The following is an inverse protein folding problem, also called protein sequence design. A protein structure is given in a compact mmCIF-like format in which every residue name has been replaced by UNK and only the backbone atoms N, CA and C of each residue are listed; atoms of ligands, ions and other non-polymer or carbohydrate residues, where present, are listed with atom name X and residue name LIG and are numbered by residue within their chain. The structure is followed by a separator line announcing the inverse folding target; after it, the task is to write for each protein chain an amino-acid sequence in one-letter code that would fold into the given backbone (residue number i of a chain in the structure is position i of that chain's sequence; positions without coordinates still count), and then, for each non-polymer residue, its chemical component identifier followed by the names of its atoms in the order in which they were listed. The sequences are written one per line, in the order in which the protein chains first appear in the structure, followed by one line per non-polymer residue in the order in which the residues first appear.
data_IF_596114653692
#
_entry.id   IF_596114653692
#
_cell.length_a   1.000
_cell.length_b   1.000
_cell.length_c   1.000
_cell.angle_alpha   90.00
_cell.angle_beta   90.00
_cell.angle_gamma   90.00
#
_symmetry.space_group_name_H-M   'P 1'
#
loop_
_entity.id
_entity.type
_entity.pdbx_description
1 polymer ?
#
# COMPACT_ATOMS: atom_id res chain seq x y z
N UNK A 1 -4.54 -6.53 -13.96
CA UNK A 1 -4.04 -7.32 -12.69
C UNK A 1 -5.34 -7.30 -11.72
N UNK A 2 -5.91 -8.57 -11.37
CA UNK A 2 -7.09 -8.89 -10.71
C UNK A 2 -6.52 -8.40 -8.91
N UNK A 3 -6.72 -7.87 -7.84
CA UNK A 3 -6.03 -7.21 -6.53
C UNK A 3 -6.87 -8.81 -5.58
N UNK A 4 -6.36 -9.58 -5.20
CA UNK A 4 -7.26 -10.15 -3.86
C UNK A 4 -7.83 -9.34 -3.55
N UNK A 5 -9.00 -10.07 -3.06
CA UNK A 5 -10.10 -8.97 -2.01
C UNK A 5 -10.34 -9.40 -0.56
N UNK A 6 -9.56 -10.52 -0.67
CA UNK A 6 -9.32 -11.06 0.88
C UNK A 6 -8.31 -11.28 1.20
N UNK A 7 -7.95 -11.27 2.80
CA UNK A 7 -6.62 -11.64 3.01
C UNK A 7 -6.13 -12.91 2.92
N UNK A 8 -7.18 -13.97 3.46
CA UNK A 8 -7.19 -15.23 3.07
C UNK A 8 -6.50 -15.69 1.64
N UNK A 9 -7.10 -15.19 0.99
CA UNK A 9 -6.84 -15.54 -0.40
C UNK A 9 -5.15 -15.41 -0.47
N UNK A 10 -4.54 -14.38 0.35
CA UNK A 10 -3.13 -14.58 0.43
C UNK A 10 -2.54 -16.35 0.89
N UNK A 11 -3.54 -16.95 1.61
CA UNK A 11 -2.93 -17.63 2.83
C UNK A 11 -3.54 -18.87 2.04
N UNK A 12 -3.40 -19.37 1.04
CA UNK A 12 -3.43 -20.49 0.29
C UNK A 12 -3.01 -21.90 0.76
N UNK A 13 -3.77 -22.59 1.60
CA UNK A 13 -2.71 -23.52 2.78
C UNK A 13 -2.74 -23.14 3.99
N UNK A 14 -3.29 -22.30 4.22
CA UNK A 14 -3.69 -21.88 6.28
C UNK A 14 -4.36 -23.92 6.36
N UNK A 15 -4.44 -24.13 7.53
CA UNK A 15 -5.45 -25.17 8.04
C UNK A 15 -6.69 -25.12 8.04
N UNK A 16 -7.43 -25.60 8.09
CA UNK A 16 -9.13 -26.11 7.86
C UNK A 16 -9.58 -24.96 9.18
N UNK A 17 -8.81 -25.60 10.52
CA UNK A 17 -9.14 -24.88 11.55
C UNK A 17 -8.17 -23.84 11.84
N UNK A 18 -8.36 -23.15 12.20
CA UNK A 18 -7.41 -21.98 12.78
C UNK A 18 -7.92 -21.41 14.19
N UNK A 19 -6.74 -21.40 15.14
CA UNK A 19 -6.94 -21.12 16.52
C UNK A 19 -7.95 -19.52 16.35
N UNK A 20 -8.81 -19.29 17.82
CA UNK A 20 -9.43 -17.87 17.76
C UNK A 20 -8.40 -16.98 17.68
N UNK A 21 -7.56 -16.71 17.89
CA UNK A 21 -6.32 -15.69 18.09
C UNK A 21 -6.20 -15.62 16.73
N UNK A 22 -5.58 -16.26 15.51
CA UNK A 22 -5.41 -16.40 14.28
C UNK A 22 -6.25 -15.65 13.10
N UNK A 23 -7.79 -16.46 13.88
CA UNK A 23 -8.85 -15.45 13.22
C UNK A 23 -9.22 -14.03 13.66
N UNK A 24 -8.94 -13.32 14.67
CA UNK A 24 -8.99 -12.19 15.09
C UNK A 24 -7.63 -11.47 14.63
N UNK A 25 -6.68 -12.07 14.32
CA UNK A 25 -5.47 -11.34 13.58
C UNK A 25 -6.11 -11.18 12.48
N UNK A 26 -6.38 -12.47 11.37
CA UNK A 26 -6.84 -12.30 10.10
C UNK A 26 -8.31 -11.17 9.96
N UNK A 27 -8.95 -10.87 10.55
CA UNK A 27 -10.08 -9.82 10.87
C UNK A 27 -9.64 -8.65 10.93
N UNK A 28 -8.41 -8.51 11.88
CA UNK A 28 -7.68 -7.25 12.00
C UNK A 28 -6.85 -7.04 10.62
N UNK A 29 -5.94 -7.54 9.99
CA UNK A 29 -5.53 -7.59 8.46
C UNK A 29 -6.53 -7.57 7.44
N UNK A 30 -7.57 -8.12 7.62
CA UNK A 30 -8.43 -7.96 6.52
C UNK A 30 -8.71 -6.12 6.27
N UNK A 31 -9.41 -5.62 7.45
CA UNK A 31 -9.55 -4.42 7.63
C UNK A 31 -8.51 -3.51 7.47
N UNK A 32 -6.98 -3.27 7.78
CA UNK A 32 -5.93 -2.85 6.99
C UNK A 32 -6.12 -3.36 5.47
N UNK A 33 -6.04 -4.20 5.17
CA UNK A 33 -6.69 -4.74 3.58
C UNK A 33 -7.73 -3.95 2.78
N UNK A 34 -8.33 -3.83 3.56
CA UNK A 34 -9.55 -2.98 2.91
C UNK A 34 -9.64 -1.60 2.94
N UNK A 35 -8.57 -0.85 3.72
CA UNK A 35 -7.77 0.74 3.80
C UNK A 35 -6.89 0.34 2.57
N UNK A 36 -6.24 -0.07 2.25
CA UNK A 36 -5.15 -0.30 1.14
C UNK A 36 -6.29 -0.36 0.09
N UNK A 37 -6.95 -0.97 -0.24
CA UNK A 37 -7.97 -1.25 -1.43
C UNK A 37 -8.83 0.18 -1.41
N UNK A 38 -9.37 1.43 -0.83
CA UNK A 38 -9.77 2.31 -0.70
C UNK A 38 -8.52 3.28 -1.02
N UNK A 39 -7.04 3.16 -0.43
CA UNK A 39 -6.28 3.89 -1.13
C UNK A 39 -5.42 4.03 -2.50
N UNK A 40 -5.68 2.22 -3.02
CA UNK A 40 -5.89 2.18 -4.32
C UNK A 40 -6.62 2.27 -5.46
N UNK A 41 -7.88 2.46 -4.77
CA UNK A 41 -9.48 2.93 -5.95
C UNK A 41 -9.15 4.62 -5.78
N UNK A 42 -8.77 5.10 -5.05
CA UNK A 42 -8.96 6.48 -4.57
C UNK A 42 -7.75 6.96 -5.69
N UNK A 43 -6.51 6.43 -5.68
CA UNK A 43 -5.43 6.68 -6.69
C UNK A 43 -5.81 6.41 -7.85
N UNK A 44 -6.60 5.21 -8.38
CA UNK A 44 -7.46 5.25 -9.84
C UNK A 44 -8.59 6.27 -10.21
N UNK A 45 -9.34 6.90 -9.40
CA UNK A 45 -9.99 7.67 -9.57
C UNK A 45 -9.35 8.75 -9.70
N UNK A 46 -8.17 9.19 -9.36
CA UNK A 46 -7.53 10.22 -9.48
C UNK A 46 -6.71 10.76 -10.81
N UNK A 47 -6.13 9.42 -10.58
CA UNK A 47 -5.51 9.45 -12.33
C UNK A 47 -6.40 9.40 -13.57
N UNK A 48 -7.58 8.89 -13.48
CA UNK A 48 -8.67 8.84 -14.26
C UNK A 48 -9.46 10.18 -14.04
N UNK A 49 -9.44 10.95 -13.37
CA UNK A 49 -9.97 12.85 -12.88
C UNK A 49 -9.01 13.28 -13.67
N UNK A 50 -7.62 13.22 -13.30
CA UNK A 50 -6.08 13.62 -14.04
C UNK A 50 -6.04 13.60 -15.20
N UNK A 51 -6.67 12.63 -15.84
CA UNK A 51 -6.40 12.11 -17.48
C UNK A 51 -6.11 13.00 -18.61
N UNK A 52 -7.25 14.03 -18.85
CA UNK A 52 -6.68 15.55 -19.66
C UNK A 52 -5.19 15.94 -19.51
N UNK A 53 -4.36 15.99 -17.94
CA UNK A 53 -3.41 16.84 -17.35
C UNK A 53 -2.61 15.87 -17.67
N UNK A 54 -2.15 14.79 -17.54
CA UNK A 54 -1.74 13.47 -17.89
C UNK A 54 -1.25 13.04 -19.57
N UNK A 55 -0.09 12.78 -19.96
CA UNK A 55 0.37 12.50 -20.35
C UNK A 55 0.11 10.36 -20.64
N UNK A 56 -0.43 9.86 -21.84
CA UNK A 56 -0.80 8.84 -22.17
C UNK A 56 0.62 8.06 -21.25
N UNK A 57 1.97 8.01 -21.57
CA UNK A 57 2.90 7.52 -21.00
C UNK A 57 2.57 7.68 -19.31
N UNK A 58 2.43 8.49 -18.80
CA UNK A 58 2.10 9.51 -17.17
C UNK A 58 1.13 8.19 -16.78
N UNK A 59 -0.09 7.89 -17.58
CA UNK A 59 -1.08 6.94 -17.51
C UNK A 59 -0.95 5.58 -16.94
N UNK A 60 0.23 4.86 -18.28
CA UNK A 60 0.91 4.00 -18.10
C UNK A 60 1.61 3.34 -16.79
N UNK A 61 2.82 4.52 -16.54
CA UNK A 61 3.46 4.68 -15.22
C UNK A 61 2.69 4.62 -14.05
N UNK A 62 1.38 5.05 -14.28
CA UNK A 62 0.38 5.08 -12.55
C UNK A 62 0.21 3.57 -12.61
N UNK A 63 -0.17 2.93 -13.65
CA UNK A 63 -0.45 1.41 -13.76
C UNK A 63 0.46 0.57 -12.92
N UNK A 64 1.54 1.05 -13.44
CA UNK A 64 2.99 0.15 -12.66
C UNK A 64 3.08 0.86 -11.74
N UNK A 65 3.38 1.88 -10.98
CA UNK A 65 3.33 2.51 -9.64
C UNK A 65 1.96 1.45 -8.51
N UNK A 66 0.68 1.67 -8.84
CA UNK A 66 -0.31 0.82 -8.86
C UNK A 66 0.37 -0.94 -8.61
N UNK A 67 0.92 -1.13 -9.61
CA UNK A 67 1.37 -2.66 -9.78
C UNK A 67 2.86 -3.21 -8.60
N UNK A 68 3.98 -2.25 -8.44
CA UNK A 68 4.57 -1.97 -7.60
C UNK A 68 4.12 -2.19 -6.24
N UNK A 69 3.27 -1.50 -5.97
CA UNK A 69 2.51 -0.93 -4.39
C UNK A 69 1.97 -1.97 -4.15
N UNK A 70 1.04 -2.76 -4.93
CA UNK A 70 0.71 -4.30 -4.83
C UNK A 70 1.07 -5.51 -4.19
N UNK A 71 2.36 -5.55 -5.11
CA UNK A 71 3.42 -6.36 -5.27
C UNK A 71 4.24 -6.11 -3.36
N UNK A 72 4.42 -5.29 -3.06
CA UNK A 72 5.30 -4.86 -1.93
C UNK A 72 4.03 -5.12 -0.70
N UNK A 73 2.46 -4.43 -0.52
CA UNK A 73 1.93 -4.88 0.06
C UNK A 73 1.58 -6.43 0.46
N UNK A 74 1.64 -7.18 -0.62
CA UNK A 74 1.25 -8.51 -0.42
C UNK A 74 2.29 -8.80 0.13
N UNK A 75 3.86 -8.72 -0.16
CA UNK A 75 5.12 -9.08 0.28
C UNK A 75 5.14 -8.95 2.43
N UNK A 76 4.73 -7.60 2.15
CA UNK A 76 4.40 -7.06 3.42
C UNK A 76 3.42 -7.69 4.60
N UNK A 77 1.90 -8.19 4.08
CA UNK A 77 0.88 -8.75 4.43
C UNK A 77 1.50 -10.34 4.73
N UNK A 78 2.41 -10.90 3.87
CA UNK A 78 2.61 -12.60 3.99
C UNK A 78 4.19 -12.23 5.07
N UNK A 79 4.76 -11.67 5.20
CA UNK A 79 5.58 -11.37 5.98
C UNK A 79 4.88 -11.23 7.65
N UNK A 80 3.89 -10.35 7.53
CA UNK A 80 2.98 -10.28 8.86
C UNK A 80 2.29 -11.85 9.50
N UNK A 81 2.09 -12.60 8.31
CA UNK A 81 1.03 -13.57 8.68
C UNK A 81 1.93 -14.58 8.93
N UNK A 82 3.25 -14.85 8.10
CA UNK A 82 3.95 -15.61 8.07
C UNK A 82 5.00 -15.95 9.49
N UNK A 83 6.05 -14.62 9.79
CA UNK A 83 6.75 -14.13 10.08
C UNK A 83 6.32 -14.28 12.03
N UNK A 84 6.49 -16.08 12.24
CA UNK A 84 6.34 -16.14 14.26
C UNK A 84 7.35 -15.15 14.75
N UNK A 85 8.65 -14.21 14.48
CA UNK A 85 9.26 -13.69 14.79
C UNK A 85 8.93 -12.31 15.87
N UNK A 86 7.84 -12.03 14.67
CA UNK A 86 7.12 -10.96 15.49
C UNK A 86 6.28 -10.59 16.76
N UNK A 87 6.28 -9.85 17.25
CA UNK A 87 4.91 -9.50 18.25
C UNK A 87 3.81 -9.12 17.67
N UNK A 88 2.94 -9.92 17.67
CA UNK A 88 1.69 -9.94 17.33
C UNK A 88 0.58 -8.78 17.84
N UNK A 89 0.92 -7.89 18.37
CA UNK A 89 0.00 -6.72 19.40
C UNK A 89 -1.44 -6.63 18.56
N UNK A 90 -2.79 -7.14 18.93
CA UNK A 90 -3.89 -6.72 18.42
C UNK A 90 -3.87 -5.05 17.70
N UNK A 91 -5.01 -5.27 17.17
CA UNK A 91 -5.23 -3.82 16.62
C UNK A 91 -6.11 -2.76 17.87
N UNK A 92 -6.47 -3.46 19.01
CA UNK A 92 -7.29 -2.91 19.98
C UNK A 92 -5.86 -2.66 21.22
N UNK A 93 -4.64 -2.71 20.84
CA UNK A 93 -3.65 -2.75 21.54
C UNK A 93 -2.77 -0.84 20.72
N UNK A 94 -3.58 -0.27 19.64
CA UNK A 94 -2.86 0.26 18.60
C UNK A 94 -3.03 2.23 19.65
N UNK A 95 -3.83 2.00 20.70
CA UNK A 95 -3.56 3.31 21.44
C UNK A 95 -2.55 3.52 22.41
N UNK A 96 -2.01 2.25 22.45
CA UNK A 96 -0.89 1.94 23.15
C UNK A 96 0.54 1.88 22.73
N UNK A 97 0.32 1.88 21.42
CA UNK A 97 2.07 1.94 20.94
C UNK A 97 2.71 2.95 20.36
N UNK A 98 3.82 2.97 21.22
CA UNK A 98 4.70 4.03 21.06
C UNK A 98 5.13 4.22 19.60
N UNK A 99 5.35 5.52 19.12
CA UNK A 99 5.68 5.71 18.04
C UNK A 99 7.25 4.68 17.08
N UNK A 100 7.91 4.56 17.88
CA UNK A 100 9.02 3.11 17.20
C UNK A 100 8.73 1.88 17.43
N UNK A 101 7.32 1.53 17.59
CA UNK A 101 6.74 -0.01 17.52
C UNK A 101 6.89 -0.48 16.17
N UNK A 102 7.51 -1.81 16.18
CA UNK A 102 7.72 -2.36 15.30
C UNK A 102 7.31 -3.94 15.33
N UNK A 103 5.41 -3.68 15.96
CA UNK A 103 4.84 -4.64 15.41
C UNK A 103 4.30 -4.71 14.02
N UNK A 104 4.41 -5.62 13.37
CA UNK A 104 3.37 -5.90 11.98
C UNK A 104 2.41 -4.55 12.13
N UNK A 105 1.13 -4.70 13.26
CA UNK A 105 0.36 -3.71 12.20
C UNK A 105 1.27 -2.39 12.53
N UNK A 106 2.09 -2.05 12.99
CA UNK A 106 2.17 -0.68 12.95
C UNK A 106 3.09 -0.67 11.84
N UNK A 107 4.24 -1.43 11.14
CA UNK A 107 4.64 -1.38 10.16
C UNK A 107 3.78 -1.90 8.87
N UNK A 108 2.63 -2.05 8.83
CA UNK A 108 1.70 -2.05 8.28
C UNK A 108 0.73 -0.67 7.37
N UNK A 109 0.38 -0.01 8.81
CA UNK A 109 0.37 1.56 8.54
C UNK A 109 0.63 2.73 8.42
N UNK A 110 2.49 2.39 8.88
CA UNK A 110 3.07 3.51 8.23
C UNK A 110 3.35 2.77 6.63
N UNK A 111 3.28 2.08 6.61
CA UNK A 111 3.26 1.41 4.83
C UNK A 111 2.03 2.24 4.27
N UNK A 112 1.07 2.12 4.45
CA UNK A 112 0.04 2.97 3.91
C UNK A 112 0.14 3.93 3.74
N UNK A 113 0.54 4.82 5.15
CA UNK A 113 1.12 6.20 4.52
C UNK A 113 1.86 6.28 3.60
N UNK A 114 3.23 5.85 3.54
CA UNK A 114 4.08 6.07 2.59
C UNK A 114 3.51 5.74 1.18
N UNK A 115 2.48 4.90 1.36
CA UNK A 115 1.58 4.81 -0.03
C UNK A 115 1.23 5.79 -0.74
N UNK A 116 0.50 6.19 0.32
CA UNK A 116 -0.51 7.09 0.19
C UNK A 116 0.29 8.76 -0.36
N UNK A 117 1.58 8.87 0.36
CA UNK A 117 2.55 10.01 0.26
C UNK A 117 3.46 9.76 -1.17
N UNK A 118 3.67 8.99 -1.61
CA UNK A 118 4.27 8.25 -2.83
C UNK A 118 3.06 8.76 -4.23
N UNK A 119 1.94 7.96 -3.96
CA UNK A 119 0.82 8.22 -5.07
C UNK A 119 0.54 9.78 -5.03
N UNK A 120 0.51 10.49 -3.90
CA UNK A 120 0.33 11.99 -4.32
C UNK A 120 1.72 12.89 -4.79
N UNK A 121 2.74 12.34 -4.39
CA UNK A 121 3.48 13.19 -5.06
C UNK A 121 3.75 13.04 -6.68
N UNK A 122 3.45 11.41 -7.34
CA UNK A 122 3.03 11.40 -8.18
C UNK A 122 2.13 11.88 -8.93
N UNK A 123 0.98 12.23 -8.56
CA UNK A 123 0.25 13.19 -9.15
C UNK A 123 0.54 14.13 -9.30
N UNK A 124 1.02 14.82 -8.60
CA UNK A 124 1.66 16.57 -8.18
C UNK A 124 2.65 16.51 -9.77
N UNK A 125 3.49 15.36 -9.33
CA UNK A 125 5.02 15.49 -10.58
C UNK A 125 4.08 15.56 -12.49
N UNK A 126 3.27 14.51 -12.18
CA UNK A 126 2.90 14.40 -13.44
C UNK A 126 1.23 14.97 -14.08
N UNK A 127 1.07 15.70 -13.28
CA UNK A 127 0.12 16.78 -13.88
C UNK A 127 0.03 18.24 -13.51
N UNK A 128 1.71 18.63 -13.15
CA UNK A 128 2.22 19.96 -12.86
C UNK A 128 2.39 20.34 -13.91
N UNK A 129 1.77 21.72 -15.15
CA UNK A 129 2.03 22.22 -16.05
C UNK A 129 3.23 23.02 -16.11
N UNK A 130 4.23 22.31 -17.23
CA UNK A 130 5.63 22.72 -17.93
C UNK A 130 5.57 24.46 -18.02
N UNK A 131 6.20 24.89 -17.04
CA UNK A 131 6.31 26.15 -17.11
C UNK A 131 7.75 26.02 -17.62
N UNK A 132 7.68 26.72 -18.73
CA UNK A 132 9.22 26.66 -20.13
C UNK A 132 10.05 27.51 -19.13
N UNK A 133 10.07 28.71 -18.41
CA UNK A 133 10.86 29.32 -17.65
C UNK A 133 11.72 28.91 -16.50
N UNK A 134 11.76 27.37 -16.15
CA UNK A 134 11.67 26.83 -14.83
C UNK A 134 12.06 25.23 -15.11
N UNK A 135 12.61 25.07 -16.10
CA UNK A 135 12.54 23.51 -16.61
C UNK A 135 13.51 22.62 -15.94
N UNK A 136 13.87 23.06 -14.46
CA UNK A 136 14.97 21.79 -13.50
C UNK A 136 13.43 20.88 -12.93
N UNK A 137 12.69 20.66 -13.86
CA UNK A 137 11.17 19.35 -13.42
C UNK A 137 11.73 18.34 -12.50
N UNK A 138 12.10 18.32 -11.38
CA UNK A 138 11.78 17.29 -10.93
C UNK A 138 11.03 16.14 -11.01
N UNK A 139 11.61 14.88 -11.91
CA UNK A 139 11.49 13.91 -12.37
C UNK A 139 11.02 13.20 -11.36
N UNK A 140 9.57 12.33 -11.08
CA UNK A 140 9.23 11.30 -9.75
C UNK A 140 10.17 10.43 -9.92
N UNK A 141 10.85 10.30 -8.61
CA UNK A 141 11.47 9.03 -8.48
C UNK A 141 10.78 8.11 -7.44
N UNK A 142 10.98 6.76 -7.93
CA UNK A 142 10.04 5.35 -7.34
C UNK A 142 10.98 5.85 -5.78
N UNK A 143 10.34 5.12 -4.81
CA UNK A 143 11.44 5.33 -3.18
C UNK A 143 11.71 3.71 -3.77
N UNK A 144 12.77 3.61 -3.17
CA UNK A 144 13.74 2.33 -2.61
C UNK A 144 12.95 1.16 -2.49
N UNK A 145 12.04 1.58 -1.39
CA UNK A 145 11.06 -0.06 -0.99
C UNK A 145 10.63 -0.36 -1.79
N UNK A 146 9.75 0.36 -3.30
CA UNK A 146 9.39 0.06 -4.34
C UNK A 146 10.07 -0.27 -5.66
N UNK A 147 11.44 -0.53 -5.45
CA UNK A 147 12.25 -0.91 -6.11
C UNK A 147 12.97 -2.37 -6.37
N UNK A 148 12.36 -3.05 -5.01
CA UNK A 148 13.30 -4.28 -4.84
C UNK A 148 11.85 -5.55 -5.07
#
# INVERSE_FOLDING_TARGET
MEIAKNVRDFLVGMKETLSPEEDQLLSSLQTLHEQYLNVMDDFSVQVNEKALSMSPESRVEAHQLRLKIYQDWRARLMECVFDSSREMASVEDAETHAPECDCCFCELTRRLDSYEAVMADYIQVKTRSKDPENDCAESFQLPEFLTT
#
